data_IF_102837740980
#
_entry.id   IF_102837740980
#
_cell.length_a   1.000
_cell.length_b   1.000
_cell.length_c   1.000
_cell.angle_alpha   90.00
_cell.angle_beta   90.00
_cell.angle_gamma   90.00
#
_symmetry.space_group_name_H-M   'P 1'
#
loop_
_entity.id
_entity.type
_entity.pdbx_description
1 polymer ?
#
# COMPACT_ATOMS: atom_id res chain seq x y z
N UNK A 1 33.22 10.57 -20.35
CA UNK A 1 33.79 10.87 -19.06
C UNK A 1 32.54 10.79 -18.09
N UNK A 2 32.38 10.42 -17.19
CA UNK A 2 31.49 10.85 -15.95
C UNK A 2 31.53 8.95 -15.13
N UNK A 3 32.56 8.95 -13.99
CA UNK A 3 33.05 8.01 -13.36
C UNK A 3 33.22 8.05 -11.60
N UNK A 4 31.84 7.85 -11.09
CA UNK A 4 31.70 8.61 -9.77
C UNK A 4 30.04 8.14 -9.66
N UNK A 5 29.81 7.25 -8.85
CA UNK A 5 29.74 7.31 -6.88
C UNK A 5 29.84 5.75 -6.69
N UNK A 6 30.43 5.03 -6.72
CA UNK A 6 30.75 3.68 -5.59
C UNK A 6 30.67 4.29 -4.22
N UNK A 7 29.08 4.24 -3.59
CA UNK A 7 29.32 3.78 -2.48
C UNK A 7 29.60 1.71 -1.76
N UNK A 8 30.67 2.55 -0.96
CA UNK A 8 30.44 1.03 0.07
C UNK A 8 29.37 1.17 1.65
N UNK A 9 28.22 0.15 1.29
CA UNK A 9 27.29 0.11 2.42
C UNK A 9 28.13 -0.66 3.48
N UNK A 10 28.94 -0.58 4.23
CA UNK A 10 29.60 -1.04 5.15
C UNK A 10 28.92 0.10 6.09
N UNK A 11 27.95 -0.48 6.85
CA UNK A 11 27.30 0.77 8.23
C UNK A 11 28.31 -0.82 9.50
N UNK A 12 29.09 0.19 10.19
CA UNK A 12 29.11 -0.38 11.70
C UNK A 12 27.84 -0.40 12.89
N UNK A 13 28.04 -1.43 13.23
CA UNK A 13 27.16 -1.81 14.17
C UNK A 13 26.98 -1.10 15.28
N UNK A 14 26.93 -0.02 15.57
CA UNK A 14 27.18 0.74 16.79
C UNK A 14 26.44 0.26 18.37
N UNK A 15 26.64 -0.65 18.92
CA UNK A 15 25.96 -0.98 20.13
C UNK A 15 25.24 -0.05 21.41
N UNK A 16 24.56 0.96 21.11
CA UNK A 16 24.18 2.02 22.10
C UNK A 16 23.09 1.46 22.79
N UNK A 17 23.35 0.99 24.12
CA UNK A 17 21.98 0.90 24.87
C UNK A 17 21.67 1.94 25.42
N UNK A 18 20.75 2.66 25.02
CA UNK A 18 20.85 4.21 26.15
C UNK A 18 19.51 4.33 26.55
N UNK A 19 19.02 4.09 27.36
CA UNK A 19 17.68 4.17 28.40
C UNK A 19 17.68 5.10 28.62
N UNK A 20 16.60 6.15 28.41
CA UNK A 20 16.17 7.50 28.57
C UNK A 20 15.41 7.25 29.93
N UNK A 21 16.23 7.70 31.34
CA UNK A 21 15.71 8.17 32.57
C UNK A 21 15.48 9.03 32.75
N UNK A 22 14.21 9.80 32.59
CA UNK A 22 13.56 11.16 33.07
C UNK A 22 12.87 11.07 34.46
N UNK A 23 13.32 11.60 35.13
CA UNK A 23 13.41 12.09 36.20
C UNK A 23 14.14 12.39 37.54
N UNK A 24 14.78 13.40 36.95
CA UNK A 24 15.51 14.26 38.49
C UNK A 24 14.73 15.71 38.95
N UNK A 25 14.02 15.34 39.92
CA UNK A 25 13.17 16.57 40.56
C UNK A 25 13.91 16.35 41.98
N UNK A 26 14.80 17.76 42.53
CA UNK A 26 15.15 17.89 43.85
C UNK A 26 13.99 18.46 44.53
N UNK A 27 13.85 17.83 45.78
CA UNK A 27 13.13 18.05 46.64
C UNK A 27 13.55 18.41 48.35
N UNK A 28 14.03 18.84 48.62
CA UNK A 28 14.54 18.68 50.27
C UNK A 28 13.49 18.59 51.11
N UNK A 29 14.10 17.39 52.38
CA UNK A 29 13.31 17.19 53.15
C UNK A 29 13.02 18.16 54.31
N UNK A 30 11.80 18.60 54.81
CA UNK A 30 11.80 19.56 56.23
C UNK A 30 11.50 17.62 57.15
N UNK A 31 12.79 17.15 58.21
CA UNK A 31 12.90 16.39 58.91
C UNK A 31 11.44 16.53 59.66
N UNK A 32 10.40 15.54 60.25
CA UNK A 32 9.66 14.80 60.97
C UNK A 32 9.97 13.81 61.50
N UNK A 33 9.87 13.54 62.43
CA UNK A 33 10.28 12.29 63.30
C UNK A 33 8.93 11.43 63.35
N UNK A 34 8.59 10.53 63.65
CA UNK A 34 7.90 9.47 64.34
C UNK A 34 7.57 8.04 63.63
N UNK A 35 7.27 7.28 63.74
CA UNK A 35 8.14 6.32 64.63
C UNK A 35 8.02 5.10 64.06
N UNK A 36 9.26 3.83 65.04
CA UNK A 36 9.49 2.60 64.13
C UNK A 36 8.16 2.16 63.70
N UNK A 37 8.00 1.80 62.50
CA UNK A 37 7.27 0.76 61.23
C UNK A 37 8.02 -0.23 61.18
N UNK A 38 7.68 -1.77 61.95
CA UNK A 38 7.93 -2.75 61.69
C UNK A 38 7.12 -3.22 60.31
N UNK A 39 7.47 -2.63 59.28
CA UNK A 39 7.35 -3.14 58.52
C UNK A 39 8.03 -4.28 57.80
N UNK A 40 7.67 -5.69 57.18
CA UNK A 40 8.95 -6.66 56.74
C UNK A 40 9.21 -6.41 55.74
N UNK A 41 10.69 -6.26 55.46
CA UNK A 41 11.36 -5.87 54.06
C UNK A 41 10.51 -6.86 52.69
N UNK A 42 9.97 -7.15 52.60
CA UNK A 42 9.23 -7.55 51.47
C UNK A 42 7.77 -7.06 50.40
N UNK A 43 8.78 -7.06 49.42
CA UNK A 43 8.09 -6.09 48.07
C UNK A 43 7.54 -7.31 47.04
N UNK A 44 6.99 -8.50 47.67
CA UNK A 44 6.03 -9.38 47.00
C UNK A 44 5.12 -8.91 47.49
N UNK A 45 3.51 -8.52 46.72
CA UNK A 45 2.62 -8.27 47.56
C UNK A 45 1.97 -9.83 47.61
N UNK A 46 1.15 -9.97 48.79
CA UNK A 46 0.57 -11.55 49.07
C UNK A 46 -0.40 -11.58 48.20
N UNK A 47 -0.17 -12.92 48.07
CA UNK A 47 -1.36 -13.90 46.94
C UNK A 47 -2.44 -13.76 47.75
N UNK A 48 -3.47 -12.99 47.82
CA UNK A 48 -4.96 -13.64 48.24
C UNK A 48 -5.53 -14.76 47.80
N UNK A 49 -5.70 -15.76 48.80
CA UNK A 49 -6.39 -16.89 48.73
C UNK A 49 -7.30 -17.09 47.55
N UNK A 50 -6.85 -17.81 46.33
CA UNK A 50 -8.34 -17.72 45.56
C UNK A 50 -9.68 -18.54 45.68
N UNK A 51 -10.48 -17.68 45.33
CA UNK A 51 -11.74 -18.18 45.94
C UNK A 51 -12.21 -19.43 44.93
N UNK A 52 -12.56 -20.61 45.37
CA UNK A 52 -12.78 -21.98 44.67
C UNK A 52 -13.94 -21.98 43.81
N UNK A 53 -14.86 -20.96 43.83
CA UNK A 53 -15.85 -20.34 42.70
C UNK A 53 -15.40 -19.31 41.87
N UNK A 54 -14.56 -19.38 41.13
CA UNK A 54 -14.01 -18.39 40.12
C UNK A 54 -15.24 -18.05 39.28
N UNK A 55 -15.55 -17.17 37.85
CA UNK A 55 -16.35 -16.78 36.76
C UNK A 55 -15.98 -17.94 36.42
N UNK A 56 -17.06 -18.59 35.77
CA UNK A 56 -17.10 -19.96 34.58
C UNK A 56 -16.61 -19.10 33.55
N UNK A 57 -15.60 -18.83 32.76
CA UNK A 57 -15.23 -18.62 31.79
C UNK A 57 -15.68 -19.59 30.43
N UNK A 58 -16.59 -19.16 29.65
CA UNK A 58 -16.98 -19.79 28.85
C UNK A 58 -15.62 -20.47 28.10
N UNK A 59 -16.01 -21.75 27.82
CA UNK A 59 -14.83 -22.78 27.26
C UNK A 59 -14.71 -22.51 25.36
N UNK A 60 -15.51 -21.21 24.86
CA UNK A 60 -15.26 -21.04 23.38
C UNK A 60 -14.43 -20.04 23.68
N UNK A 61 -14.66 -19.29 25.18
CA UNK A 61 -13.09 -17.95 24.89
C UNK A 61 -11.71 -18.49 25.11
N UNK A 62 -11.74 -19.50 26.30
CA UNK A 62 -10.65 -19.98 26.07
C UNK A 62 -10.00 -21.01 25.05
N UNK A 63 -11.38 -21.27 23.90
CA UNK A 63 -10.66 -21.65 23.01
C UNK A 63 -9.79 -20.84 21.89
N UNK A 64 -11.00 -19.48 21.89
CA UNK A 64 -10.51 -18.62 21.06
C UNK A 64 -9.36 -17.68 21.82
N UNK A 65 -8.93 -18.35 22.49
CA UNK A 65 -7.85 -17.48 23.51
C UNK A 65 -6.63 -18.04 23.37
N UNK A 66 -7.06 -19.65 23.42
CA UNK A 66 -5.52 -20.62 22.94
C UNK A 66 -5.40 -20.47 21.67
N UNK A 67 -6.15 -20.32 20.82
CA UNK A 67 -5.93 -20.37 19.16
C UNK A 67 -5.62 -18.88 18.80
N UNK A 68 -5.51 -17.82 19.50
CA UNK A 68 -5.03 -16.14 19.33
C UNK A 68 -3.68 -16.25 19.72
N UNK A 69 -3.72 -16.65 21.30
CA UNK A 69 -2.06 -16.97 21.67
C UNK A 69 -1.32 -18.23 21.76
N UNK A 70 -1.45 -18.66 21.07
CA UNK A 70 -0.62 -20.20 21.44
C UNK A 70 0.75 -19.56 20.86
N UNK A 71 1.82 -20.21 22.05
CA UNK A 71 3.04 -20.51 21.63
C UNK A 71 3.57 -21.63 20.87
N UNK A 72 2.58 -22.37 20.15
CA UNK A 72 3.25 -22.98 19.23
C UNK A 72 3.73 -22.41 17.99
N UNK A 73 4.58 -21.50 18.44
CA UNK A 73 5.19 -20.71 16.85
C UNK A 73 6.29 -21.82 16.74
N UNK A 74 6.72 -22.23 15.54
CA UNK A 74 7.85 -22.79 15.61
C UNK A 74 9.41 -22.23 15.89
N UNK A 75 10.07 -22.57 16.14
CA UNK A 75 11.28 -22.16 16.65
C UNK A 75 12.02 -21.69 15.19
N UNK A 76 12.84 -20.47 15.52
CA UNK A 76 13.36 -19.60 13.91
C UNK A 76 13.84 -20.69 13.22
N UNK A 77 14.16 -20.70 11.99
CA UNK A 77 14.74 -21.74 11.33
C UNK A 77 16.41 -21.37 10.74
N UNK A 78 17.10 -22.45 10.99
CA UNK A 78 18.38 -22.07 10.95
C UNK A 78 18.80 -23.28 9.86
N UNK A 79 20.03 -22.42 8.99
CA UNK A 79 20.24 -23.12 7.77
C UNK A 79 21.83 -23.42 8.15
N UNK A 80 21.93 -24.10 7.21
CA UNK A 80 23.21 -24.65 6.92
C UNK A 80 23.79 -23.70 6.21
N UNK A 81 25.65 -23.87 5.80
CA UNK A 81 25.99 -22.70 4.84
C UNK A 81 25.73 -22.82 3.37
N UNK A 82 25.48 -23.98 3.01
CA UNK A 82 24.93 -24.17 1.69
C UNK A 82 23.43 -23.75 0.81
N UNK A 83 22.70 -24.22 2.49
CA UNK A 83 21.60 -23.75 2.53
C UNK A 83 21.18 -22.29 2.13
N UNK A 84 21.78 -21.75 3.13
CA UNK A 84 21.84 -20.23 2.98
C UNK A 84 21.54 -19.68 2.01
N UNK A 85 22.78 -19.76 1.70
CA UNK A 85 23.47 -19.36 0.15
C UNK A 85 22.38 -19.51 -0.77
N UNK A 86 21.97 -20.94 -0.99
CA UNK A 86 20.56 -21.44 -2.23
C UNK A 86 19.37 -20.47 -2.04
N UNK A 87 19.05 -19.99 -0.45
CA UNK A 87 18.05 -19.15 -0.35
C UNK A 87 18.07 -17.93 -0.47
N UNK A 88 19.35 -17.58 -0.31
CA UNK A 88 20.24 -16.02 -0.64
C UNK A 88 19.86 -15.69 -2.30
N UNK A 89 20.34 -17.00 -2.99
CA UNK A 89 20.14 -16.89 -4.37
C UNK A 89 18.81 -16.47 -4.94
N UNK A 90 18.17 -17.68 -4.42
CA UNK A 90 16.67 -17.52 -4.90
C UNK A 90 15.52 -16.11 -4.39
N UNK A 91 15.96 -15.41 -3.46
CA UNK A 91 15.44 -14.83 -3.10
C UNK A 91 15.67 -13.37 -3.95
N UNK A 92 17.07 -12.92 -4.21
CA UNK A 92 17.51 -12.05 -4.81
C UNK A 92 17.17 -12.29 -6.09
N UNK A 93 17.02 -13.33 -6.69
CA UNK A 93 16.37 -13.83 -8.23
C UNK A 93 15.66 -13.03 -8.16
N UNK A 94 14.42 -13.53 -7.31
CA UNK A 94 12.96 -13.32 -6.79
C UNK A 94 12.92 -11.67 -7.13
N UNK A 95 13.72 -10.94 -6.06
CA UNK A 95 13.53 -9.41 -6.19
C UNK A 95 13.70 -8.78 -7.59
N UNK A 96 14.82 -9.30 -8.19
CA UNK A 96 15.35 -9.30 -9.92
C UNK A 96 13.87 -9.28 -10.28
N UNK A 97 13.48 -10.66 -10.67
CA UNK A 97 12.08 -10.44 -11.50
C UNK A 97 10.90 -9.64 -11.19
N UNK A 98 10.63 -9.39 -9.72
CA UNK A 98 9.87 -8.39 -9.29
C UNK A 98 9.85 -7.51 -9.75
N UNK A 99 11.43 -6.53 -9.93
CA UNK A 99 11.54 -5.32 -10.41
C UNK A 99 11.55 -5.51 -11.44
N UNK A 100 12.08 -6.21 -12.67
CA UNK A 100 11.52 -6.16 -13.95
C UNK A 100 10.09 -6.20 -14.39
N UNK A 101 9.50 -6.85 -13.49
CA UNK A 101 7.71 -7.11 -13.56
C UNK A 101 7.36 -5.67 -13.51
N UNK A 102 7.75 -4.63 -12.47
CA UNK A 102 7.28 -3.84 -12.37
C UNK A 102 7.57 -2.53 -13.34
N UNK A 103 8.59 -2.65 -13.46
CA UNK A 103 9.59 -1.99 -14.82
C UNK A 103 8.35 -2.16 -15.94
N UNK A 104 8.22 -3.44 -16.30
CA UNK A 104 8.17 -3.72 -17.88
C UNK A 104 6.12 -3.04 -17.59
N UNK A 105 5.50 -3.48 -16.44
CA UNK A 105 4.31 -3.14 -16.10
C UNK A 105 4.03 -1.53 -16.05
N UNK A 106 5.07 -0.54 -15.71
CA UNK A 106 5.12 0.78 -15.71
C UNK A 106 5.46 1.08 -16.81
N UNK A 107 6.36 0.63 -17.79
CA UNK A 107 6.15 1.24 -19.23
C UNK A 107 5.06 0.49 -20.11
N UNK A 108 4.25 -0.08 -20.18
CA UNK A 108 2.75 -0.76 -20.47
C UNK A 108 1.94 0.33 -20.08
N UNK A 109 1.87 0.93 -19.05
CA UNK A 109 0.81 1.99 -18.96
C UNK A 109 1.60 2.96 -19.06
N UNK A 110 2.58 3.93 -19.60
CA UNK A 110 3.33 4.60 -20.21
C UNK A 110 3.15 4.52 -21.34
N UNK A 111 2.95 3.34 -22.49
CA UNK A 111 2.73 3.00 -23.80
C UNK A 111 1.60 3.11 -23.89
N UNK A 112 0.31 2.59 -22.90
CA UNK A 112 -1.18 2.80 -22.94
C UNK A 112 -1.45 4.62 -22.85
N UNK A 113 -0.78 5.52 -21.82
CA UNK A 113 -1.06 7.08 -21.79
C UNK A 113 -0.36 7.31 -22.80
N UNK A 114 0.76 7.19 -23.54
CA UNK A 114 1.19 8.35 -24.61
C UNK A 114 0.15 8.01 -25.89
N UNK A 115 -0.25 6.78 -26.08
CA UNK A 115 -1.04 6.20 -27.39
C UNK A 115 -2.69 7.16 -27.07
N UNK A 116 -3.19 7.24 -26.01
CA UNK A 116 -4.46 8.30 -25.39
C UNK A 116 -3.98 9.46 -25.23
N UNK A 117 -3.14 9.88 -25.46
CA UNK A 117 -2.57 11.19 -25.65
C UNK A 117 -2.78 11.47 -26.64
N UNK A 118 -2.00 11.03 -27.80
CA UNK A 118 -1.37 11.43 -28.99
C UNK A 118 -3.09 11.63 -29.52
N UNK A 119 -3.96 10.30 -29.40
CA UNK A 119 -5.34 10.27 -29.67
C UNK A 119 -6.03 11.39 -29.37
N UNK A 120 -5.84 11.97 -28.25
CA UNK A 120 -6.74 13.32 -27.40
C UNK A 120 -6.26 14.70 -28.06
N UNK A 121 -4.88 14.85 -28.67
CA UNK A 121 -4.44 15.78 -29.37
C UNK A 121 -4.65 15.72 -30.36
N UNK A 122 -4.70 14.47 -31.49
CA UNK A 122 -5.22 14.77 -32.99
C UNK A 122 -6.86 15.28 -32.88
N UNK A 123 -7.52 14.74 -31.89
CA UNK A 123 -8.92 15.19 -31.73
C UNK A 123 -8.99 16.37 -31.43
N UNK A 124 -8.28 17.34 -30.67
CA UNK A 124 -7.98 18.89 -30.33
C UNK A 124 -8.03 18.96 -31.51
N UNK A 125 -7.22 18.78 -32.39
CA UNK A 125 -6.90 19.61 -33.73
C UNK A 125 -7.79 19.18 -35.16
N UNK A 126 -8.81 18.43 -35.09
CA UNK A 126 -9.79 17.76 -35.49
C UNK A 126 -11.15 18.79 -35.88
N UNK A 127 -11.21 18.95 -37.29
CA UNK A 127 -12.62 19.85 -38.05
C UNK A 127 -13.72 18.93 -37.53
N UNK A 128 -14.86 19.29 -37.75
CA UNK A 128 -16.28 18.70 -37.99
C UNK A 128 -16.13 17.88 -39.31
N UNK A 129 -15.37 18.01 -40.49
CA UNK A 129 -15.17 17.10 -41.49
C UNK A 129 -13.88 16.18 -41.71
N UNK A 130 -13.18 16.12 -40.49
CA UNK A 130 -12.26 15.14 -39.60
C UNK A 130 -10.86 15.39 -39.96
N UNK A 131 -10.73 16.35 -40.62
CA UNK A 131 -9.39 17.30 -41.31
C UNK A 131 -8.65 17.78 -39.66
N UNK A 132 -7.37 17.50 -40.08
CA UNK A 132 -6.76 18.01 -39.25
C UNK A 132 -6.33 19.41 -39.56
N UNK A 133 -6.26 20.48 -38.09
CA UNK A 133 -5.81 21.66 -38.50
C UNK A 133 -4.72 21.99 -37.92
N UNK A 134 -3.74 22.98 -37.72
CA UNK A 134 -3.04 23.88 -37.27
C UNK A 134 -3.41 23.83 -35.82
N UNK A 135 -2.01 24.12 -35.27
CA UNK A 135 -2.22 23.71 -33.98
C UNK A 135 -2.85 25.58 -33.20
N UNK A 136 -2.34 26.76 -34.15
CA UNK A 136 -2.51 27.92 -34.17
C UNK A 136 -4.38 28.19 -33.68
N UNK A 137 -5.28 27.31 -35.10
CA UNK A 137 -6.37 27.61 -35.67
C UNK A 137 -7.01 26.78 -34.41
N UNK A 138 -6.88 25.76 -33.63
CA UNK A 138 -7.62 24.74 -32.97
C UNK A 138 -7.51 25.43 -31.01
N UNK A 139 -7.04 26.33 -30.88
CA UNK A 139 -7.39 27.12 -29.38
C UNK A 139 -6.42 25.88 -28.51
N UNK A 140 -6.83 26.58 -27.43
CA UNK A 140 -5.83 25.92 -26.31
C UNK A 140 -6.23 24.90 -26.32
N UNK A 141 -5.38 24.12 -24.50
CA UNK A 141 -6.45 22.84 -23.73
C UNK A 141 -7.15 23.61 -23.02
N UNK A 142 -8.29 22.72 -22.34
CA UNK A 142 -9.93 22.64 -21.51
C UNK A 142 -11.10 23.02 -22.06
N UNK A 143 -11.81 23.14 -21.10
CA UNK A 143 -13.83 23.23 -21.61
C UNK A 143 -13.78 24.65 -21.48
N UNK A 144 -12.96 25.49 -21.30
CA UNK A 144 -13.46 27.31 -21.07
C UNK A 144 -14.04 27.46 -22.37
N UNK A 145 -15.12 28.91 -22.65
CA UNK A 145 -15.42 29.11 -23.82
C UNK A 145 -13.95 30.14 -24.09
N UNK A 146 -13.34 30.63 -23.29
CA UNK A 146 -11.67 31.30 -23.87
C UNK A 146 -10.93 30.78 -24.53
N UNK A 147 -11.16 29.46 -24.67
CA UNK A 147 -10.06 28.60 -25.08
C UNK A 147 -10.27 28.15 -26.48
N UNK A 148 -11.31 28.56 -27.07
CA UNK A 148 -11.56 28.27 -28.90
C UNK A 148 -11.07 29.03 -29.70
N UNK A 149 -10.51 28.70 -30.28
CA UNK A 149 -9.92 28.95 -31.60
C UNK A 149 -10.48 29.80 -32.57
N UNK A 150 -9.77 30.61 -33.56
CA UNK A 150 -10.35 31.08 -34.55
C UNK A 150 -11.40 30.41 -35.40
N UNK A 151 -11.69 29.20 -35.71
CA UNK A 151 -12.77 28.51 -36.00
C UNK A 151 -13.75 28.02 -35.30
N UNK A 152 -13.65 28.76 -34.04
CA UNK A 152 -14.36 28.66 -32.77
C UNK A 152 -14.67 27.43 -32.49
N UNK A 153 -16.32 26.76 -32.60
CA UNK A 153 -16.64 25.35 -31.38
C UNK A 153 -16.30 24.17 -32.48
N UNK A 154 -16.59 24.30 -33.71
CA UNK A 154 -16.62 22.95 -34.81
C UNK A 154 -14.36 22.30 -34.54
N UNK A 155 -13.74 23.22 -33.99
CA UNK A 155 -12.28 22.45 -33.88
C UNK A 155 -12.40 22.04 -32.91
N UNK A 156 -11.57 20.78 -32.06
CA UNK A 156 -11.85 20.00 -31.08
C UNK A 156 -13.30 19.61 -30.60
N UNK A 157 -14.33 19.64 -31.04
CA UNK A 157 -16.08 19.48 -30.28
C UNK A 157 -15.58 18.21 -30.30
N UNK A 158 -14.67 17.53 -30.39
CA UNK A 158 -15.26 15.83 -30.01
C UNK A 158 -14.27 15.59 -28.91
N UNK A 159 -12.86 16.15 -29.09
CA UNK A 159 -12.30 16.38 -27.78
C UNK A 159 -12.68 17.09 -26.36
N UNK A 160 -13.18 18.16 -26.43
CA UNK A 160 -14.17 18.77 -25.36
C UNK A 160 -14.91 17.64 -24.82
N UNK A 161 -15.47 16.72 -25.60
CA UNK A 161 -16.78 15.86 -25.39
C UNK A 161 -16.28 14.77 -24.97
N UNK A 162 -15.20 14.33 -25.16
CA UNK A 162 -14.06 13.10 -24.70
C UNK A 162 -13.66 13.47 -23.21
N UNK A 163 -13.17 14.86 -22.92
CA UNK A 163 -13.00 15.25 -21.77
C UNK A 163 -13.38 15.40 -20.74
N UNK A 164 -14.82 15.21 -20.74
CA UNK A 164 -16.28 15.34 -19.81
C UNK A 164 -15.90 13.89 -19.26
N UNK A 165 -16.32 14.26 -17.66
CA UNK A 165 -15.97 13.17 -16.64
C UNK A 165 -17.21 12.98 -15.95
N UNK A 166 -18.62 13.11 -16.64
CA UNK A 166 -20.12 12.32 -16.36
C UNK A 166 -20.18 11.10 -15.79
N UNK A 167 -20.51 11.02 -14.82
CA UNK A 167 -20.98 9.30 -14.67
C UNK A 167 -19.57 8.60 -14.07
N UNK A 168 -17.86 9.14 -14.29
CA UNK A 168 -17.33 8.70 -14.31
C UNK A 168 -16.77 8.13 -12.78
N UNK A 169 -16.86 8.98 -12.00
CA UNK A 169 -16.75 8.60 -10.05
C UNK A 169 -17.83 8.15 -9.78
N UNK A 170 -18.47 7.43 -10.42
CA UNK A 170 -19.61 5.94 -10.18
C UNK A 170 -18.81 4.92 -9.59
N UNK A 171 -19.58 3.45 -10.04
CA UNK A 171 -18.82 1.88 -10.13
C UNK A 171 -18.77 1.83 -11.22
N UNK A 172 -17.72 0.51 -11.42
CA UNK A 172 -17.29 -0.12 -12.80
C UNK A 172 -18.83 -1.04 -12.77
N UNK A 173 -19.11 -1.46 -13.67
CA UNK A 173 -20.26 -2.19 -13.73
C UNK A 173 -19.66 -4.16 -13.16
N UNK A 174 -20.43 -4.32 -12.35
CA UNK A 174 -19.89 -5.33 -11.00
C UNK A 174 -19.57 -6.89 -12.28
N UNK A 175 -20.15 -7.11 -13.15
CA UNK A 175 -19.75 -8.46 -14.48
C UNK A 175 -18.61 -7.83 -14.63
N UNK A 176 -18.23 -7.09 -15.06
CA UNK A 176 -16.73 -6.86 -15.32
C UNK A 176 -15.42 -6.68 -14.47
N UNK A 177 -16.22 -6.46 -13.00
CA UNK A 177 -14.93 -6.74 -12.42
C UNK A 177 -14.87 -8.22 -11.39
N UNK A 178 -15.23 -8.90 -12.09
CA UNK A 178 -14.49 -10.16 -11.83
C UNK A 178 -13.41 -10.81 -12.01
N UNK A 179 -13.13 -11.08 -11.07
CA UNK A 179 -11.52 -11.35 -10.89
C UNK A 179 -11.19 -12.71 -11.99
N UNK A 180 -9.74 -12.94 -11.86
CA UNK A 180 -9.84 -13.97 -12.71
C UNK A 180 -9.21 -15.38 -11.82
N UNK A 181 -10.05 -16.58 -12.15
CA UNK A 181 -10.02 -17.73 -11.37
C UNK A 181 -8.89 -19.09 -11.83
N UNK A 182 -8.84 -19.84 -11.03
CA UNK A 182 -7.87 -20.68 -11.47
C UNK A 182 -8.26 -22.01 -12.79
N UNK A 183 -9.61 -22.41 -12.13
CA UNK A 183 -10.09 -22.67 -13.31
C UNK A 183 -11.45 -22.30 -14.15
N UNK A 184 -12.13 -22.66 -15.02
CA UNK A 184 -12.92 -21.95 -15.77
C UNK A 184 -14.36 -21.89 -15.08
N UNK A 185 -15.47 -21.36 -15.55
CA UNK A 185 -16.86 -22.15 -15.16
C UNK A 185 -17.18 -22.71 -16.25
N UNK A 186 -18.16 -24.08 -15.74
CA UNK A 186 -18.82 -25.00 -17.14
C UNK A 186 -19.33 -24.30 -18.09
N UNK A 187 -20.02 -23.46 -17.75
CA UNK A 187 -20.60 -22.86 -18.82
C UNK A 187 -19.53 -21.81 -20.12
N UNK A 188 -18.37 -21.35 -19.32
CA UNK A 188 -17.54 -20.51 -19.56
C UNK A 188 -17.65 -18.93 -20.35
N UNK A 189 -18.45 -18.88 -21.02
CA UNK A 189 -19.60 -17.42 -21.45
C UNK A 189 -20.31 -18.25 -21.74
N UNK A 190 -21.04 -16.69 -21.38
CA UNK A 190 -22.96 -16.83 -21.59
C UNK A 190 -22.99 -16.15 -23.66
N UNK A 191 -23.09 -17.07 -24.49
CA UNK A 191 -23.26 -16.55 -25.55
C UNK A 191 -24.96 -16.27 -25.92
N UNK A 192 -25.96 -16.14 -25.19
CA UNK A 192 -27.36 -16.23 -25.32
C UNK A 192 -27.88 -15.02 -24.52
N UNK A 193 -26.85 -13.84 -24.14
CA UNK A 193 -27.21 -12.49 -23.42
C UNK A 193 -27.76 -11.69 -24.23
N UNK A 194 -29.18 -11.23 -23.59
CA UNK A 194 -29.88 -10.22 -24.33
C UNK A 194 -30.30 -9.09 -23.15
N UNK A 195 -30.66 -8.05 -23.83
CA UNK A 195 -31.04 -6.74 -23.25
C UNK A 195 -32.17 -6.91 -23.04
N UNK A 196 -32.83 -7.46 -21.86
CA UNK A 196 -34.03 -6.92 -21.26
C UNK A 196 -34.57 -5.33 -21.11
#
# INVERSE_FOLDING_TARGET
>A
MNLSILRPIFRPFAKTNRIPSALQRNAQCPQQRIPTSTSPFSSTAQLQKRNKKGPVIDPRITSIRYHLYHPLTPRPLHFSRNRSLRHWTIHRAWMLFLRKRRAAEALELERQYMSMRAACEHLRLMDSNGNRVSEAEAGGQGADPGTLGVKGRDVGRLYRSAMIKRGVWGSVPIEYAKLQTDFPSQEGWNHEWTRN
#
